data_IF_156025082186
#
_entry.id   IF_156025082186
#
_cell.length_a   1.000
_cell.length_b   1.000
_cell.length_c   1.000
_cell.angle_alpha   90.00
_cell.angle_beta   90.00
_cell.angle_gamma   90.00
#
_symmetry.space_group_name_H-M   'P 1'
#
loop_
_entity.id
_entity.type
_entity.pdbx_description
1 polymer ?
#
# COMPACT_ATOMS: atom_id res chain seq x y z
N UNK A 1 31.31 39.41 28.78
CA UNK A 1 30.91 37.61 28.30
C UNK A 1 31.76 37.12 28.81
N UNK A 2 31.34 36.64 30.29
CA UNK A 2 31.94 35.49 30.56
C UNK A 2 31.71 33.93 31.03
N UNK A 3 32.02 33.38 30.33
CA UNK A 3 31.78 31.50 30.71
C UNK A 3 32.30 31.34 32.00
N UNK A 4 31.26 31.38 32.79
CA UNK A 4 31.53 30.49 34.16
C UNK A 4 31.70 28.98 34.39
N UNK A 5 32.72 27.80 34.92
CA UNK A 5 32.95 26.84 34.84
C UNK A 5 31.61 26.39 36.22
N UNK A 6 31.33 25.58 35.91
CA UNK A 6 30.35 25.06 36.93
C UNK A 6 30.75 24.22 38.16
N UNK A 7 31.11 24.56 39.64
CA UNK A 7 32.04 24.69 40.87
C UNK A 7 31.18 22.93 41.07
N UNK A 8 30.52 22.10 40.55
CA UNK A 8 30.32 20.91 41.22
C UNK A 8 30.78 19.99 40.00
N UNK A 9 31.41 20.64 38.88
CA UNK A 9 32.25 19.14 38.44
C UNK A 9 34.30 19.95 38.79
N UNK A 10 34.53 18.48 39.33
CA UNK A 10 35.71 18.58 39.83
C UNK A 10 37.29 18.63 38.31
N UNK A 11 37.38 20.14 37.63
CA UNK A 11 37.71 19.69 35.88
C UNK A 11 39.26 19.08 35.99
N UNK A 12 39.69 19.00 37.21
CA UNK A 12 41.41 18.91 37.16
C UNK A 12 41.12 17.33 36.97
N UNK A 13 40.40 16.38 37.65
CA UNK A 13 39.64 14.88 37.03
C UNK A 13 39.33 15.18 35.94
N UNK A 14 38.71 15.77 35.20
CA UNK A 14 37.72 15.24 34.18
C UNK A 14 37.99 14.22 33.15
N UNK A 15 38.82 14.11 32.43
CA UNK A 15 39.49 13.35 31.75
C UNK A 15 39.10 11.65 32.52
N UNK A 16 39.91 11.87 33.69
CA UNK A 16 39.46 10.26 34.67
C UNK A 16 38.04 10.23 34.79
N UNK A 17 37.58 11.12 35.32
CA UNK A 17 36.05 10.69 35.30
C UNK A 17 35.36 10.35 34.19
N UNK A 18 35.51 10.59 32.97
CA UNK A 18 35.17 10.65 31.45
C UNK A 18 35.58 9.52 31.77
N UNK A 19 36.87 9.09 31.53
CA UNK A 19 37.22 7.23 31.37
C UNK A 19 36.01 6.63 32.36
N UNK A 20 36.22 6.64 33.14
CA UNK A 20 35.21 5.69 34.24
C UNK A 20 33.83 5.90 33.76
N UNK A 21 33.11 6.90 33.53
CA UNK A 21 31.29 6.95 33.24
C UNK A 21 31.39 6.48 31.30
N UNK A 22 32.31 5.76 30.85
CA UNK A 22 32.69 5.78 29.82
C UNK A 22 33.33 4.10 29.73
N UNK A 23 33.74 3.81 30.80
CA UNK A 23 33.56 2.06 30.87
C UNK A 23 32.67 1.49 31.81
N UNK A 24 31.81 2.65 32.95
CA UNK A 24 30.38 1.80 33.09
C UNK A 24 29.45 2.00 31.80
N UNK A 25 29.01 2.82 30.97
CA UNK A 25 28.05 3.09 29.40
C UNK A 25 28.56 1.48 28.96
N UNK A 26 29.91 0.93 29.06
CA UNK A 26 30.34 -0.49 28.24
C UNK A 26 30.13 -1.03 28.78
N UNK A 27 29.93 -1.06 30.19
CA UNK A 27 29.56 -2.43 31.31
C UNK A 27 28.32 -2.54 30.87
N UNK A 28 27.56 -1.14 30.77
CA UNK A 28 25.77 -1.40 30.80
C UNK A 28 25.35 -1.89 29.68
N UNK A 29 25.85 -1.74 28.61
CA UNK A 29 25.51 -2.17 27.09
C UNK A 29 25.68 -3.60 26.99
N UNK A 30 27.26 -4.00 27.54
CA UNK A 30 27.63 -5.33 27.35
C UNK A 30 26.36 -6.38 28.27
N UNK A 31 26.05 -5.67 29.09
CA UNK A 31 25.06 -6.60 30.35
C UNK A 31 23.56 -6.63 29.53
N UNK A 32 23.12 -5.33 28.83
CA UNK A 32 21.97 -5.50 28.43
C UNK A 32 21.71 -5.96 26.88
N UNK A 33 23.06 -6.28 26.02
CA UNK A 33 23.17 -6.73 24.75
C UNK A 33 23.21 -8.62 25.33
N UNK A 34 23.99 -9.07 26.51
CA UNK A 34 23.97 -10.16 26.81
C UNK A 34 22.65 -10.93 27.40
N UNK A 35 21.20 -9.85 27.87
CA UNK A 35 20.02 -10.32 27.63
C UNK A 35 19.48 -9.61 26.67
N UNK A 36 19.60 -9.28 25.35
CA UNK A 36 18.75 -9.55 24.49
C UNK A 36 19.23 -9.94 23.00
N UNK A 37 20.44 -10.63 23.58
CA UNK A 37 20.96 -11.74 22.62
C UNK A 37 19.84 -12.99 22.61
N UNK A 38 18.81 -13.22 22.31
CA UNK A 38 17.90 -14.12 22.18
C UNK A 38 17.42 -13.90 20.76
N UNK A 39 18.36 -15.20 20.44
CA UNK A 39 18.02 -15.94 18.97
C UNK A 39 17.00 -16.80 18.72
N UNK A 40 16.21 -16.46 17.89
CA UNK A 40 14.99 -17.37 17.47
C UNK A 40 15.03 -18.33 16.51
N UNK A 41 14.67 -19.55 16.61
CA UNK A 41 14.84 -20.72 15.23
C UNK A 41 14.17 -20.09 14.47
N UNK A 42 14.59 -19.86 12.54
CA UNK A 42 14.41 -19.71 11.86
C UNK A 42 13.04 -20.09 11.33
N UNK A 43 12.03 -19.50 11.02
CA UNK A 43 11.03 -19.75 10.29
C UNK A 43 10.76 -20.73 9.08
N UNK A 44 9.97 -22.29 9.90
CA UNK A 44 10.25 -23.31 8.80
C UNK A 44 8.65 -23.66 8.14
N UNK A 45 7.59 -22.30 8.40
CA UNK A 45 6.29 -22.70 7.74
C UNK A 45 6.39 -22.63 5.97
N UNK A 46 7.77 -21.46 5.34
CA UNK A 46 7.76 -21.50 4.28
C UNK A 46 8.38 -22.67 3.09
N UNK A 47 8.51 -23.71 4.33
CA UNK A 47 8.92 -24.76 3.64
C UNK A 47 7.99 -25.63 2.91
N UNK A 48 6.88 -25.51 3.94
CA UNK A 48 5.28 -25.74 3.70
C UNK A 48 4.73 -25.40 2.62
N UNK A 49 4.95 -24.59 1.90
CA UNK A 49 4.63 -24.00 0.65
C UNK A 49 3.33 -22.63 1.04
N UNK A 50 4.14 -22.17 2.11
CA UNK A 50 3.02 -20.79 2.86
C UNK A 50 3.74 -19.75 2.41
N UNK A 51 3.27 -18.64 1.53
CA UNK A 51 3.94 -17.77 1.02
C UNK A 51 3.98 -16.63 1.79
N UNK A 52 3.53 -16.25 2.84
CA UNK A 52 3.38 -15.37 3.73
C UNK A 52 2.73 -15.62 4.76
N UNK A 53 3.18 -14.90 5.92
CA UNK A 53 2.61 -15.05 7.32
C UNK A 53 2.01 -13.49 8.13
N UNK A 54 1.25 -13.51 9.04
CA UNK A 54 1.21 -12.32 9.36
C UNK A 54 2.29 -11.93 10.50
N UNK A 55 2.56 -11.01 10.69
CA UNK A 55 4.30 -10.38 11.05
C UNK A 55 4.12 -10.78 13.18
N UNK A 56 2.66 -10.42 13.38
CA UNK A 56 2.57 -11.23 14.49
C UNK A 56 2.91 -12.57 14.80
N UNK A 57 3.40 -13.28 14.04
CA UNK A 57 3.68 -14.50 14.21
C UNK A 57 4.84 -14.73 13.86
N UNK A 58 5.79 -13.62 13.88
CA UNK A 58 7.01 -13.76 14.16
C UNK A 58 7.68 -13.39 15.28
N UNK A 59 8.11 -14.95 15.98
CA UNK A 59 9.34 -14.74 17.03
C UNK A 59 10.13 -13.92 17.62
N UNK A 60 9.66 -13.38 18.94
CA UNK A 60 10.29 -12.15 19.26
C UNK A 60 9.67 -11.09 18.71
N UNK A 61 8.79 -10.63 18.24
CA UNK A 61 8.37 -9.33 17.25
C UNK A 61 7.48 -8.49 18.42
N UNK A 62 6.74 -9.14 19.27
CA UNK A 62 6.25 -8.56 20.57
C UNK A 62 6.80 -8.43 21.98
N UNK A 63 8.25 -9.11 21.87
CA UNK A 63 9.27 -8.88 22.71
C UNK A 63 9.98 -7.42 22.40
N UNK A 64 10.14 -7.19 21.70
CA UNK A 64 10.90 -6.01 21.34
C UNK A 64 9.81 -4.39 21.07
N UNK A 65 9.08 -4.66 21.41
CA UNK A 65 8.17 -3.40 21.86
C UNK A 65 7.59 -3.36 20.65
N UNK A 66 7.58 -4.14 19.42
CA UNK A 66 7.34 -3.49 18.43
C UNK A 66 5.25 -3.78 18.75
N UNK A 67 4.81 -2.95 17.99
CA UNK A 67 3.34 -2.77 18.29
C UNK A 67 2.86 -2.67 16.77
N UNK A 68 1.90 -3.74 16.34
CA UNK A 68 1.03 -2.88 15.01
C UNK A 68 0.92 -1.53 14.95
N UNK A 69 1.65 -1.10 13.83
CA UNK A 69 1.65 0.17 13.86
C UNK A 69 -0.07 0.46 13.17
N UNK A 70 -0.81 1.07 13.97
CA UNK A 70 -2.44 1.54 13.56
C UNK A 70 -1.87 2.46 12.33
N UNK A 71 -1.08 2.31 11.03
CA UNK A 71 -0.91 2.99 10.20
C UNK A 71 -1.02 2.33 8.92
N UNK A 72 -2.30 1.41 8.85
CA UNK A 72 -3.10 1.45 7.65
C UNK A 72 -4.63 2.42 8.11
N UNK A 73 -4.33 3.54 8.80
CA UNK A 73 -5.70 4.48 8.78
C UNK A 73 -4.91 5.55 7.93
N UNK A 74 -5.28 4.87 6.42
CA UNK A 74 -5.82 6.34 5.72
C UNK A 74 -6.61 7.07 6.30
N UNK A 75 -6.51 8.35 6.55
CA UNK A 75 -6.95 9.04 7.62
C UNK A 75 -8.70 8.79 7.06
N UNK A 76 -9.24 8.73 7.86
CA UNK A 76 -10.87 8.64 8.14
C UNK A 76 -11.55 7.28 7.77
N UNK A 77 -12.80 6.69 8.06
CA UNK A 77 -13.80 5.91 7.26
C UNK A 77 -14.54 7.07 6.70
N UNK A 78 -14.05 7.76 5.46
CA UNK A 78 -15.04 8.26 5.07
C UNK A 78 -16.26 7.72 4.70
N UNK A 79 -17.25 8.12 5.05
CA UNK A 79 -18.74 7.84 5.42
C UNK A 79 -18.71 7.01 4.38
N UNK A 80 -19.26 5.51 4.48
CA UNK A 80 -19.32 4.54 3.18
C UNK A 80 -20.49 4.88 2.36
N UNK A 81 -21.77 5.82 2.62
CA UNK A 81 -22.31 6.23 1.78
C UNK A 81 -21.84 7.92 1.31
N UNK A 82 -20.62 8.71 1.47
CA UNK A 82 -20.25 9.12 0.75
C UNK A 82 -19.35 8.67 0.10
N UNK A 83 -18.34 7.88 0.68
CA UNK A 83 -17.29 6.99 -0.38
C UNK A 83 -18.29 6.37 -1.79
N UNK A 84 -19.47 5.77 -1.36
CA UNK A 84 -20.48 4.87 -2.52
C UNK A 84 -20.81 6.28 -3.52
N UNK A 85 -21.40 7.53 -3.11
CA UNK A 85 -21.58 8.48 -4.15
C UNK A 85 -20.64 8.96 -4.70
N UNK A 86 -19.47 9.19 -4.03
CA UNK A 86 -18.14 9.63 -4.74
C UNK A 86 -17.74 8.71 -5.59
N UNK A 87 -17.67 7.23 -5.66
CA UNK A 87 -17.32 6.21 -6.64
C UNK A 87 -18.24 5.58 -7.55
N UNK A 88 -19.77 6.47 -7.29
CA UNK A 88 -21.05 6.19 -8.32
C UNK A 88 -20.66 7.20 -9.22
N UNK A 89 -20.56 8.43 -8.93
CA UNK A 89 -20.11 9.53 -9.51
C UNK A 89 -19.17 9.33 -10.69
N UNK A 90 -17.62 9.04 -9.91
CA UNK A 90 -16.61 8.67 -10.75
C UNK A 90 -17.17 7.59 -11.74
N UNK A 91 -17.65 7.02 -11.49
CA UNK A 91 -17.87 5.59 -12.54
C UNK A 91 -18.84 5.62 -13.52
N UNK A 92 -20.00 6.67 -13.13
CA UNK A 92 -21.11 7.03 -14.07
C UNK A 92 -19.56 8.46 -15.31
N UNK A 93 -19.42 8.95 -14.76
CA UNK A 93 -18.22 9.64 -15.54
C UNK A 93 -17.84 9.13 -16.10
N UNK A 94 -16.83 7.63 -16.19
CA UNK A 94 -15.93 7.23 -16.63
C UNK A 94 -16.85 6.33 -17.60
N UNK A 95 -17.75 5.77 -17.50
CA UNK A 95 -18.98 5.08 -18.32
C UNK A 95 -19.70 6.58 -19.79
N UNK A 96 -19.54 7.69 -19.26
CA UNK A 96 -19.68 8.34 -20.33
C UNK A 96 -19.02 8.88 -21.11
N UNK A 97 -17.50 8.76 -20.64
CA UNK A 97 -16.98 9.48 -21.79
C UNK A 97 -16.82 8.38 -23.40
N UNK A 98 -16.21 9.39 -24.18
CA UNK A 98 -16.57 8.93 -25.30
C UNK A 98 -15.67 7.83 -25.90
N UNK A 99 -14.54 7.46 -24.99
CA UNK A 99 -13.90 6.53 -25.24
C UNK A 99 -14.12 5.43 -24.51
N UNK A 100 -14.66 5.16 -24.43
CA UNK A 100 -15.69 4.08 -22.90
C UNK A 100 -15.80 2.68 -23.47
N UNK A 101 -16.49 2.50 -24.79
CA UNK A 101 -16.94 2.18 -25.57
C UNK A 101 -16.49 0.49 -25.61
N UNK A 102 -14.92 0.50 -25.46
CA UNK A 102 -14.34 -0.97 -25.76
C UNK A 102 -14.26 -1.48 -24.21
N UNK A 103 -14.86 -0.51 -23.44
CA UNK A 103 -14.94 -1.22 -22.22
C UNK A 103 -15.57 -1.36 -21.19
N UNK A 104 -17.19 -0.92 -22.06
CA UNK A 104 -18.61 -0.94 -21.24
C UNK A 104 -18.56 -2.47 -20.74
N UNK A 105 -18.15 -3.59 -21.32
CA UNK A 105 -18.86 -5.21 -21.42
C UNK A 105 -18.29 -6.01 -21.35
N UNK A 106 -18.12 -7.24 -20.91
CA UNK A 106 -17.27 -8.09 -20.96
C UNK A 106 -16.79 -8.55 -22.55
N UNK A 107 -15.68 -8.80 -22.12
CA UNK A 107 -14.66 -9.24 -23.61
C UNK A 107 -15.49 -10.77 -24.22
N UNK A 108 -16.26 -10.69 -25.53
CA UNK A 108 -16.76 -11.47 -25.67
C UNK A 108 -15.69 -12.66 -26.33
N UNK A 109 -15.67 -14.39 -25.73
CA UNK A 109 -14.54 -15.20 -26.83
C UNK A 109 -14.34 -15.49 -27.57
N UNK A 110 -15.53 -15.04 -28.39
CA UNK A 110 -16.07 -14.86 -29.97
C UNK A 110 -15.22 -13.25 -30.56
N UNK A 111 -14.91 -12.55 -29.74
CA UNK A 111 -14.78 -11.14 -30.43
C UNK A 111 -12.97 -11.20 -29.87
N UNK A 112 -12.72 -11.38 -29.21
CA UNK A 112 -11.02 -11.42 -28.95
C UNK A 112 -10.73 -13.48 -28.64
N UNK A 113 -10.17 -13.74 -29.41
CA UNK A 113 -9.65 -15.45 -29.41
C UNK A 113 -8.71 -15.39 -28.29
N UNK A 114 -8.75 -16.29 -27.62
CA UNK A 114 -7.28 -16.79 -26.74
C UNK A 114 -7.13 -15.74 -25.04
N UNK A 115 -8.28 -14.69 -24.96
CA UNK A 115 -8.37 -13.38 -24.60
C UNK A 115 -7.98 -14.09 -23.08
N UNK A 116 -8.86 -14.97 -23.08
CA UNK A 116 -9.25 -15.40 -21.48
C UNK A 116 -8.18 -16.50 -20.86
N UNK A 117 -7.03 -16.82 -21.75
CA UNK A 117 -5.69 -17.62 -21.95
C UNK A 117 -4.87 -16.66 -21.49
N UNK A 118 -4.80 -15.44 -21.97
CA UNK A 118 -3.75 -14.26 -21.61
C UNK A 118 -4.11 -13.28 -20.39
N UNK A 119 -5.37 -13.08 -20.18
CA UNK A 119 -5.55 -12.39 -19.27
C UNK A 119 -6.30 -12.86 -18.20
N UNK A 120 -5.65 -13.01 -17.50
CA UNK A 120 -6.31 -13.56 -15.95
C UNK A 120 -7.13 -13.19 -15.24
N UNK A 121 -7.11 -12.32 -15.25
CA UNK A 121 -8.31 -11.36 -14.01
C UNK A 121 -8.93 -10.52 -15.45
N UNK A 122 -9.44 -10.68 -15.91
CA UNK A 122 -10.55 -9.69 -16.97
C UNK A 122 -11.70 -8.89 -16.19
N UNK A 123 -11.85 -7.95 -16.60
CA UNK A 123 -12.52 -6.35 -15.79
C UNK A 123 -13.84 -5.80 -17.19
N UNK A 124 -14.43 -5.15 -16.67
CA UNK A 124 -14.90 -4.51 -17.11
C UNK A 124 -15.82 -3.52 -16.92
N UNK A 125 -16.86 -2.29 -16.82
CA UNK A 125 -17.37 -1.29 -16.21
C UNK A 125 -18.99 -1.62 -15.94
N UNK A 126 -19.34 -2.44 -16.92
CA UNK A 126 -20.49 -3.22 -16.40
C UNK A 126 -20.26 -4.04 -15.61
N UNK A 127 -19.01 -4.51 -14.90
CA UNK A 127 -18.67 -5.95 -13.83
C UNK A 127 -18.61 -4.97 -12.43
N UNK A 128 -17.92 -3.91 -12.74
CA UNK A 128 -17.76 -2.57 -11.90
C UNK A 128 -18.64 -2.01 -11.64
N UNK A 129 -19.84 -1.91 -12.26
CA UNK A 129 -21.30 -1.16 -11.91
C UNK A 129 -21.93 -1.94 -11.19
N UNK A 130 -21.85 -3.66 -11.89
CA UNK A 130 -22.26 -4.43 -10.26
C UNK A 130 -21.89 -4.38 -9.24
N UNK A 131 -20.66 -4.53 -9.45
CA UNK A 131 -19.51 -4.71 -7.60
C UNK A 131 -19.83 -3.32 -7.10
N UNK A 132 -20.06 -2.05 -7.56
CA UNK A 132 -20.75 -0.97 -6.72
C UNK A 132 -21.81 -1.04 -6.17
N UNK A 133 -22.81 -1.64 -7.17
CA UNK A 133 -24.23 -1.69 -6.29
C UNK A 133 -24.36 -2.79 -5.38
N UNK A 134 -23.57 -3.69 -5.81
CA UNK A 134 -23.49 -5.23 -4.01
C UNK A 134 -22.15 -4.38 -3.14
N UNK A 135 -21.92 -3.11 -2.87
CA UNK A 135 -21.38 -2.93 -1.85
C UNK A 135 -20.03 -3.16 -2.09
N UNK A 136 -19.41 -4.22 -2.86
CA UNK A 136 -17.84 -4.54 -2.87
C UNK A 136 -16.85 -3.42 -2.76
N UNK A 137 -17.21 -2.58 -3.16
CA UNK A 137 -15.95 -1.60 -2.98
C UNK A 137 -15.92 -0.61 -1.60
N UNK A 138 -16.26 -1.26 -0.63
CA UNK A 138 -15.97 -0.86 1.00
C UNK A 138 -14.52 0.24 1.20
N UNK A 139 -13.58 0.01 0.40
CA UNK A 139 -12.39 0.70 0.03
C UNK A 139 -12.24 1.75 -1.19
N UNK A 140 -11.85 2.63 -1.33
CA UNK A 140 -11.41 3.55 -3.08
C UNK A 140 -10.31 2.28 -3.12
N UNK A 141 -9.44 1.79 -2.51
CA UNK A 141 -8.20 0.74 -3.14
C UNK A 141 -8.49 0.06 -4.36
N UNK A 142 -10.30 -0.63 -3.72
CA UNK A 142 -10.22 -1.61 -4.11
C UNK A 142 -11.15 -0.82 -6.15
N UNK A 143 -11.37 -0.13 -5.54
CA UNK A 143 -11.76 0.30 -7.07
C UNK A 143 -11.09 1.01 -7.73
N UNK A 144 -10.04 1.30 -7.53
CA UNK A 144 -9.42 2.30 -7.95
C UNK A 144 -8.40 0.48 -8.70
N UNK A 145 -8.09 -0.32 -8.28
CA UNK A 145 -7.29 -1.66 -8.58
C UNK A 145 -8.08 -2.42 -10.14
N UNK A 146 -9.62 -2.44 -9.55
CA UNK A 146 -10.12 -3.07 -10.96
C UNK A 146 -10.57 -1.82 -11.86
N UNK A 147 -9.89 -0.43 -12.07
CA UNK A 147 -10.60 0.15 -13.05
C UNK A 147 -9.24 0.08 -14.05
N UNK A 148 -7.49 0.53 -12.92
CA UNK A 148 -6.67 0.52 -13.81
C UNK A 148 -6.34 -1.27 -14.24
N UNK A 149 -6.83 -2.47 -13.60
CA UNK A 149 -6.52 -3.69 -14.22
C UNK A 149 -7.18 -3.61 -15.43
N UNK A 150 -8.54 -3.15 -15.61
CA UNK A 150 -9.35 -3.32 -16.95
C UNK A 150 -8.40 -2.34 -18.68
N UNK A 151 -7.90 -0.63 -17.62
CA UNK A 151 -6.85 -0.35 -18.87
C UNK A 151 -5.39 -1.30 -19.24
N UNK A 152 -5.26 -1.97 -17.79
CA UNK A 152 -3.51 -2.62 -17.96
C UNK A 152 -4.17 -4.14 -19.10
N UNK A 153 -5.30 -4.72 -18.64
CA UNK A 153 -5.59 -5.72 -19.13
C UNK A 153 -5.74 -5.39 -20.89
N UNK A 154 -6.66 -4.31 -20.93
CA UNK A 154 -6.55 -3.87 -22.58
C UNK A 154 -5.48 -3.52 -23.55
N UNK A 155 -4.35 -2.59 -22.48
CA UNK A 155 -3.30 -2.78 -23.10
C UNK A 155 -2.44 -3.68 -23.85
N UNK A 156 -2.43 -4.83 -22.71
CA UNK A 156 -1.29 -6.05 -22.55
C UNK A 156 -2.01 -6.57 -23.48
N UNK A 157 -3.47 -6.90 -24.52
CA UNK A 157 -4.18 -7.84 -25.02
C UNK A 157 -4.01 -7.28 -26.44
N UNK A 158 -4.15 -5.89 -26.25
CA UNK A 158 -4.63 -5.20 -28.02
C UNK A 158 -2.86 -4.33 -28.11
N UNK A 159 -2.64 -5.11 -29.71
CA UNK A 159 -1.34 -3.38 -29.84
C UNK A 159 -1.53 -2.50 -29.64
N UNK A 160 -0.14 -1.43 -29.43
CA UNK A 160 -0.32 -0.13 -29.27
C UNK A 160 -0.82 0.97 -29.82
N UNK A 161 -1.19 0.36 -31.56
CA UNK A 161 -1.67 1.55 -32.71
C UNK A 161 -2.95 1.26 -32.81
N UNK A 162 -3.78 0.37 -32.08
CA UNK A 162 -5.06 -0.24 -32.23
C UNK A 162 -5.96 0.75 -31.26
N UNK A 163 -7.33 1.13 -31.99
CA UNK A 163 -8.10 2.16 -30.96
C UNK A 163 -8.51 1.72 -30.26
N UNK A 164 -8.50 0.34 -29.55
CA UNK A 164 -8.58 -0.04 -28.24
C UNK A 164 -7.64 0.19 -27.08
N UNK A 165 -6.33 0.43 -27.98
CA UNK A 165 -5.11 0.72 -26.40
C UNK A 165 -5.11 2.43 -26.47
N UNK A 166 -5.68 3.17 -27.45
CA UNK A 166 -6.03 4.52 -27.24
C UNK A 166 -6.73 4.89 -26.64
N UNK A 167 -7.83 4.23 -27.06
CA UNK A 167 -9.38 4.68 -25.96
C UNK A 167 -8.92 4.29 -24.26
N UNK A 168 -7.92 2.96 -24.55
CA UNK A 168 -7.61 2.96 -22.72
C UNK A 168 -6.50 3.91 -21.92
N UNK A 169 -5.51 3.95 -22.51
CA UNK A 169 -4.78 5.13 -22.26
C UNK A 169 -5.60 6.80 -22.38
N UNK A 170 -6.55 6.92 -22.89
CA UNK A 170 -6.65 8.25 -22.68
C UNK A 170 -7.96 8.43 -21.51
N UNK A 171 -8.67 7.40 -21.17
CA UNK A 171 -9.98 7.00 -20.16
C UNK A 171 -8.63 6.68 -19.01
N UNK A 172 -7.32 6.11 -18.74
CA UNK A 172 -6.53 6.09 -17.55
C UNK A 172 -6.33 7.43 -17.28
N UNK A 173 -6.17 8.09 -18.29
CA UNK A 173 -5.90 9.69 -17.76
C UNK A 173 -6.79 10.17 -17.35
N UNK A 174 -8.17 10.52 -17.94
CA UNK A 174 -8.98 10.94 -17.86
C UNK A 174 -9.46 10.57 -16.02
N UNK A 175 -9.35 9.37 -16.35
CA UNK A 175 -9.77 8.39 -14.35
C UNK A 175 -9.00 9.36 -13.50
N UNK A 176 -7.34 9.20 -14.03
CA UNK A 176 -6.50 9.76 -12.98
C UNK A 176 -7.00 11.50 -12.56
N UNK A 177 -7.39 11.64 -13.53
CA UNK A 177 -7.64 13.25 -13.24
C UNK A 177 -8.94 13.11 -12.79
N UNK A 178 -10.12 12.76 -12.27
CA UNK A 178 -10.84 12.25 -11.78
C UNK A 178 -10.66 11.65 -10.00
N UNK A 179 -9.63 10.94 -10.22
CA UNK A 179 -9.87 10.36 -8.57
C UNK A 179 -8.98 11.27 -7.89
N UNK A 180 -7.75 12.49 -8.73
CA UNK A 180 -7.09 13.71 -8.09
C UNK A 180 -7.98 14.44 -7.69
N UNK A 181 -9.37 14.71 -8.50
CA UNK A 181 -10.25 15.95 -8.14
C UNK A 181 -11.09 15.60 -6.90
N UNK A 182 -11.75 14.14 -6.92
CA UNK A 182 -12.05 13.72 -5.72
C UNK A 182 -11.06 13.33 -4.18
N UNK A 183 -9.99 13.81 -4.65
CA UNK A 183 -9.30 13.61 -3.37
C UNK A 183 -9.11 12.05 -2.94
N UNK A 184 -9.04 11.62 -3.86
CA UNK A 184 -8.95 9.87 -3.32
C UNK A 184 -7.35 9.05 -3.50
N UNK A 185 -6.20 10.51 -3.83
CA UNK A 185 -5.01 10.04 -3.85
C UNK A 185 -4.56 10.77 -2.78
N UNK A 186 -3.48 9.65 -1.63
CA UNK A 186 -3.11 10.22 -0.99
C UNK A 186 -1.74 11.10 -0.69
N UNK A 187 -1.78 12.28 -0.04
CA UNK A 187 -0.65 13.25 -0.72
C UNK A 187 0.53 12.35 -0.12
#
# INVERSE_FOLDING_TARGET
>A
MGCELNPQIPYTEFSVIIKKQKEIIKKLIARKQAQIRKVYPGLSCFKAGVRQIPIESIPGIRETGWKPSGKEKSKEPRDPEQLYSTLKTILQQVMSHQSSWPIMEPVKRTEAPGYYEVIRFPMDLKTMSERLRNRYYVSKKLFMADLQREFTNCKEYKPPESEYFKCASILEKFFFSKIKEARLIDK
#
